data_IF_356262507075
#
_entry.id   IF_356262507075
#
_cell.length_a   1.000
_cell.length_b   1.000
_cell.length_c   1.000
_cell.angle_alpha   90.00
_cell.angle_beta   90.00
_cell.angle_gamma   90.00
#
_symmetry.space_group_name_H-M   'P 1'
#
loop_
_entity.id
_entity.type
_entity.pdbx_description
1 polymer ?
#
# COMPACT_ATOMS: atom_id res chain seq x y z
N UNK A 1 67.91 -49.97 -12.05
CA UNK A 1 67.84 -49.30 -10.72
C UNK A 1 69.14 -48.23 -10.35
N UNK A 2 68.94 -47.14 -10.95
CA UNK A 2 69.89 -46.30 -9.96
C UNK A 2 69.74 -44.96 -10.23
N UNK A 3 68.71 -44.16 -9.76
CA UNK A 3 68.80 -42.83 -9.79
C UNK A 3 69.56 -41.86 -10.51
N UNK A 4 68.91 -41.32 -11.12
CA UNK A 4 69.55 -39.42 -11.58
C UNK A 4 69.52 -38.73 -10.59
N UNK A 5 70.52 -37.94 -10.58
CA UNK A 5 70.33 -36.75 -9.50
C UNK A 5 69.22 -35.43 -9.59
N UNK A 6 68.50 -35.29 -8.68
CA UNK A 6 67.31 -33.99 -8.72
C UNK A 6 68.01 -32.89 -8.94
N UNK A 7 67.61 -31.89 -10.17
CA UNK A 7 68.36 -30.54 -9.96
C UNK A 7 68.09 -29.65 -8.67
N UNK A 8 68.41 -29.00 -7.97
CA UNK A 8 68.58 -28.02 -6.84
C UNK A 8 67.20 -27.21 -6.99
N UNK A 9 66.27 -27.15 -6.15
CA UNK A 9 65.36 -26.37 -5.40
C UNK A 9 65.42 -25.20 -4.94
N UNK A 10 65.08 -23.87 -6.27
CA UNK A 10 65.71 -22.86 -5.99
C UNK A 10 64.55 -22.33 -4.70
N UNK A 11 65.58 -21.34 -3.63
CA UNK A 11 64.70 -20.91 -2.26
C UNK A 11 64.15 -20.01 -2.88
N UNK A 12 62.98 -19.91 -1.53
CA UNK A 12 61.96 -19.23 -1.86
C UNK A 12 62.42 -17.56 -1.54
N UNK A 13 62.64 -16.29 -2.47
CA UNK A 13 62.86 -15.13 -2.61
C UNK A 13 61.91 -14.44 -0.96
N UNK A 14 62.55 -13.70 -0.18
CA UNK A 14 62.16 -13.18 0.89
C UNK A 14 60.90 -12.66 0.83
N UNK A 15 60.02 -12.87 1.09
CA UNK A 15 58.70 -12.41 1.22
C UNK A 15 58.33 -10.75 1.48
N UNK A 16 57.61 -9.82 0.71
CA UNK A 16 57.78 -8.70 0.63
C UNK A 16 57.33 -8.41 2.45
N UNK A 17 58.11 -6.99 3.10
CA UNK A 17 57.90 -6.92 4.21
C UNK A 17 56.31 -5.95 4.16
N UNK A 18 55.22 -6.60 5.26
CA UNK A 18 54.16 -5.74 5.44
C UNK A 18 54.39 -4.28 5.13
N UNK A 19 53.87 -3.55 4.12
CA UNK A 19 53.37 -2.41 3.78
C UNK A 19 52.40 -1.94 4.99
N UNK A 20 52.94 -0.79 5.47
CA UNK A 20 52.32 -0.26 6.88
C UNK A 20 50.52 0.02 6.30
N UNK A 21 50.06 -0.34 7.07
CA UNK A 21 48.86 -0.33 6.58
C UNK A 21 48.00 0.86 7.10
N UNK A 22 47.43 1.79 6.03
CA UNK A 22 47.41 2.87 5.98
C UNK A 22 46.58 2.78 7.59
N UNK A 23 47.38 3.94 8.47
CA UNK A 23 46.71 3.88 10.09
C UNK A 23 45.26 4.58 9.76
N UNK A 24 44.48 4.07 10.43
CA UNK A 24 43.13 3.80 10.63
C UNK A 24 43.13 5.31 12.00
N UNK A 25 43.48 6.52 11.35
CA UNK A 25 43.53 8.44 11.44
C UNK A 25 41.73 8.32 11.66
N UNK A 26 40.71 7.52 12.04
CA UNK A 26 39.45 8.68 12.10
C UNK A 26 38.53 7.17 12.74
N UNK A 27 39.18 6.28 13.95
CA UNK A 27 38.40 4.91 14.78
C UNK A 27 37.98 6.14 16.14
N UNK A 28 38.76 6.61 16.11
CA UNK A 28 38.05 7.96 17.41
C UNK A 28 36.79 9.09 17.80
N UNK A 29 36.83 9.12 16.51
CA UNK A 29 34.90 9.91 15.96
C UNK A 29 33.95 9.52 16.11
N UNK A 30 34.23 8.13 15.18
CA UNK A 30 33.04 7.10 14.71
C UNK A 30 32.05 6.68 15.80
N UNK A 31 32.15 6.54 17.35
CA UNK A 31 31.42 6.04 18.31
C UNK A 31 30.58 7.51 18.70
N UNK A 32 31.09 8.65 18.47
CA UNK A 32 30.84 9.55 19.15
C UNK A 32 29.13 10.08 17.98
N UNK A 33 29.69 10.47 16.80
CA UNK A 33 29.13 10.92 15.35
C UNK A 33 27.64 9.58 15.21
N UNK A 34 27.94 8.59 15.88
CA UNK A 34 27.24 7.20 15.52
C UNK A 34 25.71 7.57 16.96
N UNK A 35 26.43 8.06 18.00
CA UNK A 35 25.09 8.36 19.47
C UNK A 35 24.84 9.89 18.76
N UNK A 36 25.91 10.74 18.30
CA UNK A 36 24.53 12.04 18.09
C UNK A 36 23.94 11.81 16.61
N UNK A 37 23.56 10.71 15.54
CA UNK A 37 23.20 10.06 14.90
C UNK A 37 21.85 9.49 15.17
N UNK A 38 21.91 8.67 16.37
CA UNK A 38 20.65 7.97 17.25
C UNK A 38 19.73 9.26 17.93
N UNK A 39 20.68 10.15 18.53
CA UNK A 39 19.85 11.31 19.11
C UNK A 39 19.04 11.93 18.17
N UNK A 40 19.61 11.96 16.86
CA UNK A 40 19.07 12.84 16.11
C UNK A 40 17.89 12.42 15.14
N UNK A 41 18.18 10.76 14.97
CA UNK A 41 16.70 10.17 14.88
C UNK A 41 15.77 9.91 15.75
N UNK A 42 16.17 9.74 17.16
CA UNK A 42 15.37 9.31 17.67
C UNK A 42 14.09 10.46 17.86
N UNK A 43 14.73 12.13 18.11
CA UNK A 43 14.16 13.19 18.02
C UNK A 43 13.07 13.16 16.93
N UNK A 44 13.69 12.79 15.73
CA UNK A 44 13.02 13.19 14.48
C UNK A 44 11.84 11.85 14.68
N UNK A 45 11.93 10.79 14.92
CA UNK A 45 10.86 9.91 15.57
C UNK A 45 9.68 10.24 16.18
N UNK A 46 10.50 10.66 17.19
CA UNK A 46 9.15 11.49 18.25
C UNK A 46 8.53 12.41 17.88
N UNK A 47 9.30 13.45 16.97
CA UNK A 47 8.62 14.18 15.81
C UNK A 47 7.19 13.88 15.23
N UNK A 48 8.08 13.14 14.43
CA UNK A 48 6.86 12.37 13.69
C UNK A 48 5.83 11.40 14.10
N UNK A 49 5.76 11.10 15.12
CA UNK A 49 4.94 10.69 16.20
C UNK A 49 3.62 11.74 16.59
N UNK A 50 4.40 12.65 17.32
CA UNK A 50 3.80 14.08 17.46
C UNK A 50 2.88 14.30 16.54
N UNK A 51 3.33 14.45 15.08
CA UNK A 51 2.46 14.98 13.79
C UNK A 51 1.33 13.76 13.85
N UNK A 52 2.09 12.56 13.67
CA UNK A 52 0.55 11.87 13.34
C UNK A 52 -0.07 11.68 14.59
N UNK A 53 0.01 11.60 15.93
CA UNK A 53 -1.16 11.95 16.39
C UNK A 53 -2.12 13.06 16.46
N UNK A 54 -1.20 14.34 16.13
CA UNK A 54 -2.09 15.32 15.77
C UNK A 54 -2.99 15.32 14.90
N UNK A 55 -2.52 14.90 13.48
CA UNK A 55 -3.75 14.43 12.43
C UNK A 55 -4.41 13.68 12.52
N UNK A 56 -4.30 12.37 13.60
CA UNK A 56 -5.10 11.52 14.16
C UNK A 56 -6.21 12.56 14.44
N UNK A 57 -6.32 13.35 15.48
CA UNK A 57 -7.05 13.75 16.18
C UNK A 57 -8.01 15.18 15.43
N UNK A 58 -7.23 15.26 14.69
CA UNK A 58 -7.53 16.14 13.34
C UNK A 58 -8.53 15.51 12.55
N UNK A 59 -8.35 14.43 12.16
CA UNK A 59 -9.26 13.86 11.49
C UNK A 59 -10.08 12.82 12.33
N UNK A 60 -10.30 12.86 13.51
CA UNK A 60 -11.30 12.57 14.20
C UNK A 60 -12.31 13.27 14.45
N UNK A 61 -11.53 14.52 14.58
CA UNK A 61 -12.79 15.90 15.20
C UNK A 61 -12.83 16.33 13.58
N UNK A 62 -12.29 16.24 12.25
CA UNK A 62 -13.08 17.16 11.48
C UNK A 62 -14.36 15.16 11.03
N UNK A 63 -13.98 14.25 11.48
CA UNK A 63 -15.16 13.06 11.04
C UNK A 63 -16.71 13.61 12.27
N UNK A 64 -16.24 14.51 13.63
CA UNK A 64 -17.16 14.31 14.59
C UNK A 64 -17.65 15.44 13.69
N UNK A 65 -17.19 16.15 13.10
CA UNK A 65 -17.97 17.54 12.70
C UNK A 65 -18.62 17.54 11.19
N UNK A 66 -17.77 16.41 10.48
CA UNK A 66 -18.61 15.83 9.19
C UNK A 66 -19.79 14.85 9.77
N UNK A 67 -20.31 14.42 11.06
CA UNK A 67 -20.70 13.55 11.39
C UNK A 67 -22.12 13.98 10.82
N UNK A 68 -22.64 14.74 10.14
CA UNK A 68 -24.05 15.58 9.82
C UNK A 68 -24.12 15.27 7.98
N UNK A 69 -22.75 14.64 7.66
CA UNK A 69 -22.70 14.60 6.20
C UNK A 69 -21.83 13.46 5.80
N UNK A 70 -22.14 12.07 6.39
CA UNK A 70 -22.37 11.06 5.33
C UNK A 70 -23.54 11.13 4.53
N UNK A 71 -23.32 11.01 3.23
CA UNK A 71 -25.03 11.05 2.78
C UNK A 71 -24.95 9.44 2.46
N UNK A 72 -25.70 9.00 3.92
CA UNK A 72 -26.46 7.92 3.50
C UNK A 72 -27.94 8.90 3.31
N UNK A 73 -27.45 8.40 1.59
CA UNK A 73 -29.14 8.77 0.79
C UNK A 73 -30.59 7.95 1.80
N UNK A 74 -31.48 9.07 2.10
CA UNK A 74 -32.42 8.47 2.57
C UNK A 74 -33.50 8.45 1.44
N UNK A 75 -33.22 7.30 0.52
CA UNK A 75 -34.54 7.36 -0.30
C UNK A 75 -35.68 6.72 0.72
N UNK A 76 -36.67 7.67 0.71
CA UNK A 76 -37.76 7.90 0.75
C UNK A 76 -38.47 7.60 -0.77
N UNK A 77 -38.61 6.44 -1.09
CA UNK A 77 -39.08 6.18 -2.45
C UNK A 77 -40.73 5.76 -2.12
N UNK A 78 -41.59 6.49 -2.49
CA UNK A 78 -42.78 5.79 -2.56
C UNK A 78 -42.88 4.06 -2.70
N UNK A 79 -43.98 3.08 -1.81
CA UNK A 79 -43.75 1.63 -2.44
C UNK A 79 -44.48 1.54 -3.50
N UNK A 80 -43.53 0.98 -4.53
CA UNK A 80 -44.56 0.21 -5.78
C UNK A 80 -43.74 -1.16 -6.14
N UNK A 81 -44.57 -1.91 -6.27
CA UNK A 81 -44.74 -3.43 -5.61
C UNK A 81 -43.55 -4.18 -5.54
N UNK A 82 -44.04 -4.74 -5.03
CA UNK A 82 -43.04 -6.54 -4.75
C UNK A 82 -42.16 -7.05 -5.57
N UNK A 83 -40.93 -6.89 -4.85
CA UNK A 83 -39.71 -7.70 -5.65
C UNK A 83 -39.07 -8.26 -4.45
N UNK A 84 -38.91 -9.72 -4.25
CA UNK A 84 -38.42 -10.37 -3.12
C UNK A 84 -37.19 -9.41 -2.32
N UNK A 85 -37.38 -9.52 -0.94
CA UNK A 85 -36.38 -8.94 -0.43
C UNK A 85 -34.69 -8.97 -0.44
N UNK A 86 -34.31 -7.75 -1.36
CA UNK A 86 -33.18 -8.03 -2.07
C UNK A 86 -32.05 -7.89 -0.90
N UNK A 87 -30.98 -8.57 -0.56
CA UNK A 87 -30.03 -8.64 0.66
C UNK A 87 -29.44 -7.31 0.57
N UNK A 88 -29.75 -6.90 1.48
CA UNK A 88 -28.57 -5.40 1.55
C UNK A 88 -26.98 -6.29 1.80
N UNK A 89 -26.16 -5.99 0.90
CA UNK A 89 -24.70 -6.81 0.70
C UNK A 89 -24.03 -5.43 1.06
N UNK A 90 -22.56 -5.64 0.95
CA UNK A 90 -21.27 -4.82 0.86
C UNK A 90 -21.34 -5.28 -0.38
N UNK A 91 -21.00 -4.75 -1.74
CA UNK A 91 -20.56 -5.03 -3.04
C UNK A 91 -19.39 -3.83 -3.32
N UNK A 92 -18.87 -3.99 -4.84
CA UNK A 92 -17.59 -2.90 -5.01
C UNK A 92 -18.43 -2.87 -7.15
N UNK A 93 -17.87 -1.43 -7.23
CA UNK A 93 -18.23 -1.63 -8.35
C UNK A 93 -17.15 -1.28 -9.00
N UNK A 94 -16.85 -1.99 -10.13
CA UNK A 94 -15.63 -1.51 -11.22
C UNK A 94 -15.82 -0.48 -12.36
N UNK A 95 -15.76 0.46 -12.18
CA UNK A 95 -16.01 1.45 -12.82
C UNK A 95 -14.90 1.77 -13.91
N UNK A 96 -14.77 1.87 -15.17
CA UNK A 96 -14.28 2.42 -16.18
C UNK A 96 -14.18 3.53 -16.39
N UNK A 97 -13.32 4.61 -16.26
CA UNK A 97 -12.40 5.91 -16.32
C UNK A 97 -11.61 6.12 -17.13
N UNK A 98 -11.28 7.57 -17.28
CA UNK A 98 -10.59 8.09 -18.35
C UNK A 98 -8.79 7.52 -17.95
N UNK A 99 -8.87 7.15 -16.73
CA UNK A 99 -7.18 7.33 -16.25
C UNK A 99 -7.34 5.41 -15.89
N UNK A 100 -7.81 4.54 -16.11
CA UNK A 100 -8.27 3.46 -16.18
C UNK A 100 -9.69 2.67 -15.32
N UNK A 101 -9.62 2.38 -13.87
CA UNK A 101 -10.58 1.73 -13.44
C UNK A 101 -10.45 2.04 -11.92
N UNK A 102 -11.56 2.41 -11.15
CA UNK A 102 -11.90 2.88 -10.06
C UNK A 102 -12.89 2.01 -9.27
N UNK A 103 -12.79 1.55 -8.11
CA UNK A 103 -13.54 0.84 -7.00
C UNK A 103 -14.47 1.52 -6.18
N UNK A 104 -15.83 1.30 -6.60
CA UNK A 104 -16.22 2.44 -5.55
C UNK A 104 -16.88 1.16 -4.46
N UNK A 105 -17.33 1.80 -3.14
CA UNK A 105 -17.77 0.42 -2.21
C UNK A 105 -19.01 0.90 -1.50
N UNK A 106 -20.03 0.29 -1.97
CA UNK A 106 -21.31 0.29 -1.87
C UNK A 106 -22.13 -0.76 -0.80
N UNK A 107 -23.17 -0.34 -0.08
CA UNK A 107 -23.66 -0.81 0.54
C UNK A 107 -25.50 -1.21 -0.36
N UNK A 108 -26.18 -1.90 -0.40
CA UNK A 108 -27.62 -2.65 -1.05
C UNK A 108 -28.01 -3.35 -1.61
N UNK A 109 -28.85 -3.30 -2.66
CA UNK A 109 -29.00 -4.61 -3.06
C UNK A 109 -28.03 -4.54 -4.15
N UNK A 110 -27.35 -6.06 -4.20
CA UNK A 110 -26.48 -6.11 -5.68
C UNK A 110 -26.96 -6.14 -7.19
N UNK A 111 -26.47 -4.83 -8.02
CA UNK A 111 -27.27 -4.59 -9.13
C UNK A 111 -27.19 -5.91 -10.31
N UNK A 112 -27.86 -6.38 -11.40
CA UNK A 112 -27.82 -7.65 -11.93
C UNK A 112 -27.06 -7.27 -13.12
N UNK A 113 -26.84 -7.95 -13.96
CA UNK A 113 -26.00 -7.49 -15.39
C UNK A 113 -26.76 -7.01 -16.37
N UNK A 114 -27.01 -6.28 -16.70
CA UNK A 114 -27.32 -5.63 -17.90
C UNK A 114 -28.32 -4.39 -16.85
N UNK A 115 -28.22 -4.29 -15.57
CA UNK A 115 -28.51 -3.23 -15.20
C UNK A 115 -28.23 -1.42 -15.22
N UNK A 116 -28.81 -0.50 -15.38
CA UNK A 116 -27.97 0.83 -15.47
C UNK A 116 -27.61 0.94 -14.11
N UNK A 117 -26.82 1.92 -14.02
CA UNK A 117 -26.25 2.31 -12.45
C UNK A 117 -25.40 3.48 -12.88
N UNK A 118 -26.16 4.62 -12.47
CA UNK A 118 -25.66 6.06 -11.84
C UNK A 118 -24.40 5.72 -10.78
N UNK A 119 -23.29 6.91 -11.40
CA UNK A 119 -22.20 6.78 -10.56
C UNK A 119 -21.98 8.14 -10.45
N UNK A 120 -22.05 8.72 -9.24
CA UNK A 120 -21.80 10.23 -8.74
C UNK A 120 -20.38 11.15 -9.19
N UNK A 121 -19.74 10.00 -9.22
CA UNK A 121 -18.20 10.72 -9.14
C UNK A 121 -17.88 11.07 -11.01
N UNK A 122 -18.62 10.11 -11.95
CA UNK A 122 -18.66 10.69 -13.21
C UNK A 122 -20.47 10.54 -14.03
N UNK A 123 -20.60 11.63 -14.75
CA UNK A 123 -21.57 12.37 -15.16
C UNK A 123 -22.14 10.88 -16.60
N UNK A 124 -21.33 9.86 -16.66
CA UNK A 124 -22.12 8.48 -17.42
C UNK A 124 -23.05 7.97 -16.90
N UNK A 125 -22.97 7.38 -17.91
CA UNK A 125 -24.39 6.03 -17.85
C UNK A 125 -23.60 5.00 -18.10
N UNK A 126 -23.86 4.36 -17.10
CA UNK A 126 -23.24 3.03 -17.02
C UNK A 126 -24.05 1.73 -16.66
N UNK A 127 -23.17 0.47 -17.31
CA UNK A 127 -24.63 -0.59 -17.66
C UNK A 127 -23.66 -1.70 -17.05
N UNK A 128 -24.14 -2.61 -15.46
CA UNK A 128 -23.61 -3.94 -15.58
C UNK A 128 -23.16 -4.98 -16.69
N UNK A 129 -21.77 -4.92 -16.24
CA UNK A 129 -21.59 -6.27 -17.63
C UNK A 129 -21.21 -7.31 -16.61
N UNK A 130 -21.09 -7.34 -16.06
CA UNK A 130 -20.57 -8.82 -15.16
C UNK A 130 -20.48 -8.60 -13.53
N UNK A 131 -20.79 -9.47 -13.17
CA UNK A 131 -20.98 -9.91 -11.24
C UNK A 131 -20.08 -10.67 -10.91
N UNK A 132 -18.94 -11.01 -10.29
CA UNK A 132 -18.26 -11.67 -9.89
C UNK A 132 -17.71 -11.81 -8.43
N UNK A 133 -17.72 -12.42 -7.51
CA UNK A 133 -16.99 -12.96 -5.90
C UNK A 133 -15.47 -12.70 -6.23
N UNK A 134 -15.35 -12.04 -5.03
CA UNK A 134 -13.53 -11.50 -5.10
C UNK A 134 -13.12 -12.99 -4.42
N UNK A 135 -11.53 -13.22 -4.91
CA UNK A 135 -11.13 -14.50 -3.73
C UNK A 135 -10.73 -14.27 -2.86
N UNK A 136 -10.14 -13.23 -2.00
CA UNK A 136 -9.71 -12.38 -1.01
C UNK A 136 -10.87 -12.51 0.00
N UNK A 137 -12.26 -11.75 -0.25
CA UNK A 137 -13.40 -11.82 0.85
C UNK A 137 -14.33 -12.07 0.53
N UNK A 138 -14.48 -12.63 -0.63
CA UNK A 138 -15.80 -13.37 -1.01
C UNK A 138 -17.21 -12.17 -1.16
N UNK A 139 -16.51 -10.76 -1.45
CA UNK A 139 -17.64 -9.68 -1.64
C UNK A 139 -17.32 -9.77 -3.26
N UNK A 140 -19.24 -9.51 -3.09
CA UNK A 140 -19.84 -9.14 -4.96
C UNK A 140 -18.83 -7.88 -5.40
N UNK A 141 -18.40 -8.25 -6.76
CA UNK A 141 -17.95 -7.11 -7.61
C UNK A 141 -18.69 -7.12 -8.89
N UNK A 142 -19.30 -5.83 -9.04
CA UNK A 142 -19.74 -5.34 -10.69
C UNK A 142 -18.94 -4.89 -11.35
N UNK A 143 -18.90 -5.40 -12.65
CA UNK A 143 -18.39 -4.69 -13.51
C UNK A 143 -18.83 -3.71 -14.58
N UNK A 144 -18.82 -2.34 -14.47
CA UNK A 144 -19.68 -1.24 -15.69
C UNK A 144 -18.95 -1.28 -16.51
N UNK A 145 -19.86 -1.09 -17.90
CA UNK A 145 -19.46 -0.14 -18.88
C UNK A 145 -19.87 1.03 -19.35
N UNK A 146 -19.64 1.90 -20.15
CA UNK A 146 -20.02 2.38 -20.34
C UNK A 146 -21.19 2.61 -21.35
N UNK A 147 -22.31 2.81 -21.34
CA UNK A 147 -23.28 2.87 -22.35
C UNK A 147 -23.01 3.78 -23.65
#
# INVERSE_FOLDING_TARGET
MQEAPSPPVPEPEPDPEPQPEPELESAASAPDDRDALIDSLHARIEAQEQELAKLREELEQARAKTDVQVHVWPEDQPPAPTAAPAQTEHYLLCVPTTAGYVLLDRVGPLPSVGQPVEVPEDEGQFTVTKVVRLPRNGRPCAYLQRA
#
